data_IF_316829796845
#
_entry.id   IF_316829796845
#
_cell.length_a   1.000
_cell.length_b   1.000
_cell.length_c   1.000
_cell.angle_alpha   90.00
_cell.angle_beta   90.00
_cell.angle_gamma   90.00
#
_symmetry.space_group_name_H-M   'P 1'
#
loop_
_entity.id
_entity.type
_entity.pdbx_description
1 polymer ?
#
# COMPACT_ATOMS: atom_id res chain seq x y z
N UNK A 1 -17.93 -25.82 15.03
CA UNK A 1 -17.60 -24.66 14.44
C UNK A 1 -17.42 -24.33 12.99
N UNK A 2 -17.24 -23.08 12.41
CA UNK A 2 -16.92 -23.18 10.61
C UNK A 2 -15.87 -21.45 10.66
N UNK A 3 -14.65 -22.12 10.08
CA UNK A 3 -13.82 -21.36 9.50
C UNK A 3 -13.92 -21.17 8.45
N UNK A 4 -13.17 -19.57 7.36
CA UNK A 4 -12.92 -19.83 5.91
C UNK A 4 -11.87 -19.47 6.55
N UNK A 5 -10.95 -20.23 5.43
CA UNK A 5 -9.43 -20.09 5.50
C UNK A 5 -8.80 -20.06 4.11
N UNK A 6 -8.18 -18.19 3.85
CA UNK A 6 -7.51 -17.97 2.66
C UNK A 6 -6.10 -18.65 2.67
N UNK A 7 -5.40 -19.02 1.24
CA UNK A 7 -4.68 -20.07 1.26
C UNK A 7 -3.47 -19.91 0.43
N UNK A 8 -3.92 -18.49 -1.03
CA UNK A 8 -3.57 -18.27 -1.40
C UNK A 8 -3.02 -16.93 -1.77
N UNK A 9 -1.54 -16.66 -1.12
CA UNK A 9 -1.32 -15.36 -0.87
C UNK A 9 -0.34 -14.34 -1.87
N UNK A 10 -0.76 -12.90 -1.93
CA UNK A 10 0.62 -12.50 -3.41
C UNK A 10 1.36 -11.38 -2.39
N UNK A 11 2.78 -11.23 -2.58
CA UNK A 11 3.58 -10.22 -2.11
C UNK A 11 3.55 -9.07 -3.11
N UNK A 12 2.79 -7.95 -3.82
CA UNK A 12 2.95 -7.47 -4.52
C UNK A 12 3.32 -6.27 -3.90
N UNK A 13 5.21 -6.05 -5.19
CA UNK A 13 6.07 -4.65 -4.81
C UNK A 13 5.84 -4.39 -6.18
N UNK A 14 5.99 -2.38 -5.74
CA UNK A 14 5.49 -1.69 -6.60
C UNK A 14 6.39 -0.88 -6.85
N UNK A 15 7.15 -0.28 -7.81
CA UNK A 15 8.32 0.92 -7.19
C UNK A 15 7.71 2.24 -8.00
N UNK A 16 8.39 3.40 -7.26
CA UNK A 16 7.78 4.82 -7.89
C UNK A 16 8.91 6.01 -7.66
N UNK A 17 9.09 6.69 -8.05
CA UNK A 17 9.60 8.13 -7.92
C UNK A 17 9.19 8.75 -6.71
N UNK A 18 9.84 9.75 -6.04
CA UNK A 18 9.69 10.56 -5.10
C UNK A 18 9.48 11.76 -5.82
N UNK A 19 8.02 11.96 -6.36
CA UNK A 19 7.81 13.42 -7.17
C UNK A 19 6.49 13.42 -7.01
N UNK A 20 5.62 14.25 -7.07
CA UNK A 20 4.37 15.28 -7.00
C UNK A 20 3.70 14.18 -7.78
N UNK A 21 2.81 13.97 -7.54
CA UNK A 21 1.76 12.87 -8.27
C UNK A 21 1.38 12.21 -7.70
N UNK A 22 -0.04 11.19 -8.38
CA UNK A 22 -1.06 9.68 -7.96
C UNK A 22 -0.28 9.17 -8.85
N UNK A 23 0.36 7.82 -7.78
CA UNK A 23 0.37 6.50 -8.61
C UNK A 23 -0.30 5.28 -8.45
N UNK A 24 -0.27 4.90 -9.39
CA UNK A 24 -1.51 3.46 -9.45
C UNK A 24 -0.46 2.70 -9.21
N UNK A 25 -0.33 1.35 -7.83
CA UNK A 25 -0.02 0.65 -7.62
C UNK A 25 0.13 -0.81 -7.11
N UNK A 26 -1.53 -1.12 -7.00
CA UNK A 26 -1.53 -2.29 -6.75
C UNK A 26 -2.85 -2.63 -7.09
N UNK A 27 -3.72 -3.38 -7.46
CA UNK A 27 -5.04 -3.89 -7.72
C UNK A 27 -5.36 -4.46 -6.90
N UNK A 28 -6.54 -4.67 -6.71
CA UNK A 28 -6.89 -6.02 -5.44
C UNK A 28 -7.75 -6.11 -6.30
N UNK A 29 -8.60 -7.33 -6.49
CA UNK A 29 -10.04 -7.98 -6.89
C UNK A 29 -10.68 -7.62 -5.82
N UNK A 30 -12.02 -8.03 -6.19
CA UNK A 30 -13.19 -8.09 -5.17
C UNK A 30 -13.02 -9.39 -4.12
N UNK A 31 -13.11 -9.03 -2.77
CA UNK A 31 -13.10 -10.20 -1.96
C UNK A 31 -11.41 -10.29 -1.65
N UNK A 32 -10.25 -9.62 -1.70
CA UNK A 32 -9.19 -9.93 -1.45
C UNK A 32 -9.00 -9.25 0.35
N UNK A 33 -8.30 -9.50 0.59
CA UNK A 33 -7.96 -9.90 1.91
C UNK A 33 -6.47 -9.04 2.11
N UNK A 34 -6.50 -7.49 2.64
CA UNK A 34 -4.81 -7.15 2.68
C UNK A 34 -5.30 -6.95 4.60
N UNK A 35 -3.62 -7.64 4.41
CA UNK A 35 -2.85 -7.67 5.90
C UNK A 35 -1.84 -6.81 6.64
N UNK A 36 -0.72 -6.33 5.32
CA UNK A 36 0.05 -5.65 5.63
C UNK A 36 0.55 -4.62 3.86
N UNK A 37 0.98 -3.44 4.61
CA UNK A 37 0.74 -2.56 3.56
C UNK A 37 2.57 -1.89 4.07
N UNK A 38 3.26 -1.55 3.26
CA UNK A 38 5.11 -1.30 3.91
C UNK A 38 5.76 -0.31 2.69
N UNK A 39 6.01 0.67 3.00
CA UNK A 39 6.91 2.02 2.07
C UNK A 39 7.78 2.00 2.50
N UNK A 40 8.63 1.80 1.50
CA UNK A 40 10.08 2.10 2.18
C UNK A 40 10.62 3.41 1.07
N UNK A 41 11.50 4.19 1.32
CA UNK A 41 12.05 5.04 0.57
C UNK A 41 13.96 5.10 0.71
N UNK A 42 14.08 4.77 -0.31
CA UNK A 42 15.33 4.79 -0.49
C UNK A 42 15.94 5.94 -1.52
N UNK A 43 17.31 6.38 -1.33
CA UNK A 43 17.74 7.55 -2.22
C UNK A 43 18.58 8.55 -1.74
N UNK A 44 18.90 9.77 -2.26
CA UNK A 44 18.88 10.62 -1.73
C UNK A 44 18.33 11.64 -0.98
N UNK A 45 18.71 12.51 -0.15
CA UNK A 45 17.91 13.49 0.79
C UNK A 45 16.66 13.69 -0.12
N UNK A 46 15.23 14.02 0.69
CA UNK A 46 14.10 14.94 -0.34
C UNK A 46 13.58 14.90 1.09
N UNK A 47 12.21 15.77 0.67
CA UNK A 47 11.86 16.81 1.92
C UNK A 47 10.08 15.84 0.65
N UNK A 48 9.18 16.11 1.43
CA UNK A 48 7.69 16.00 1.35
C UNK A 48 6.80 14.89 1.76
N UNK A 49 5.43 14.75 1.56
CA UNK A 49 4.68 13.85 2.06
C UNK A 49 4.19 12.55 1.49
N UNK A 50 4.05 11.88 1.71
CA UNK A 50 3.26 10.38 1.01
C UNK A 50 2.07 9.88 1.68
N UNK A 51 1.21 9.96 1.12
CA UNK A 51 0.20 9.30 1.66
C UNK A 51 -0.39 7.82 0.66
N UNK A 52 -0.85 6.32 1.23
CA UNK A 52 -1.23 5.43 0.64
C UNK A 52 -2.25 5.03 0.86
N UNK A 53 -3.03 4.81 -0.07
CA UNK A 53 -4.76 4.39 0.46
C UNK A 53 -5.52 4.45 -1.06
N UNK A 54 -6.66 4.42 -1.39
CA UNK A 54 -7.41 3.71 -2.40
C UNK A 54 -7.17 5.04 -3.62
N UNK A 55 -7.52 4.70 -4.88
CA UNK A 55 -7.53 5.18 -5.81
C UNK A 55 -9.18 6.07 -6.16
N UNK A 56 -10.05 5.96 -5.36
CA UNK A 56 -11.33 5.70 -5.65
C UNK A 56 -11.25 6.98 -4.78
N UNK A 57 -10.94 7.34 -3.34
CA UNK A 57 -11.19 7.97 -2.19
C UNK A 57 -10.42 9.32 -2.50
N UNK A 58 -11.14 10.04 -2.25
CA UNK A 58 -10.66 11.65 -2.30
C UNK A 58 -9.61 11.54 -1.44
N UNK A 59 -9.08 11.03 -0.03
CA UNK A 59 -8.04 11.74 1.05
C UNK A 59 -7.58 9.93 0.75
N UNK A 60 -6.41 9.71 0.25
CA UNK A 60 -5.62 8.69 -0.09
C UNK A 60 -4.58 8.40 0.61
N UNK A 61 -5.49 8.58 2.12
CA UNK A 61 -4.48 8.06 3.36
C UNK A 61 -5.03 6.84 4.41
N UNK A 62 -5.76 5.49 3.62
CA UNK A 62 -6.29 4.65 4.31
C UNK A 62 -5.17 3.99 5.07
N UNK A 63 -3.85 3.80 4.23
CA UNK A 63 -3.17 2.61 4.79
C UNK A 63 -2.30 3.49 6.01
N UNK A 64 -1.20 4.50 4.88
CA UNK A 64 -0.33 5.23 5.33
C UNK A 64 -0.64 6.76 5.15
N UNK A 65 -0.19 7.76 5.98
CA UNK A 65 -0.04 9.34 5.86
C UNK A 65 1.38 10.01 6.78
N UNK A 66 2.12 9.45 5.71
CA UNK A 66 3.85 10.29 5.78
C UNK A 66 3.67 11.57 5.78
N UNK A 67 3.74 12.48 6.70
CA UNK A 67 4.20 13.66 6.94
C UNK A 67 5.34 14.38 6.85
N UNK A 68 5.97 15.26 6.04
CA UNK A 68 7.73 15.69 6.51
C UNK A 68 8.40 14.57 6.64
N UNK A 69 8.59 13.89 5.78
CA UNK A 69 9.27 12.74 5.17
C UNK A 69 10.88 13.34 4.39
N UNK A 70 11.89 13.30 5.91
CA UNK A 70 13.09 14.06 5.63
C UNK A 70 14.35 13.52 5.05
N UNK A 71 14.30 11.78 5.79
CA UNK A 71 15.29 11.08 5.67
C UNK A 71 14.96 9.89 4.58
N UNK A 72 16.27 9.44 4.11
CA UNK A 72 16.32 8.33 3.22
C UNK A 72 16.40 6.92 4.19
N UNK A 73 15.98 6.37 3.33
CA UNK A 73 16.14 4.83 4.14
C UNK A 73 15.01 4.47 5.22
N UNK A 74 13.80 5.59 5.21
CA UNK A 74 12.53 5.58 5.78
C UNK A 74 11.82 4.48 5.63
N UNK A 75 11.21 3.60 6.67
CA UNK A 75 10.32 2.39 6.36
C UNK A 75 9.18 2.94 7.23
N UNK A 76 8.06 2.46 6.73
CA UNK A 76 6.99 2.68 7.42
C UNK A 76 5.58 1.73 7.30
N UNK A 77 5.11 0.67 8.25
CA UNK A 77 4.35 -0.18 7.94
C UNK A 77 2.97 -0.14 8.90
N UNK A 78 1.77 -0.28 7.73
CA UNK A 78 0.73 -0.58 8.29
C UNK A 78 0.08 -2.31 8.10
N UNK A 79 -0.32 -2.34 9.67
CA UNK A 79 -0.84 -3.78 9.76
C UNK A 79 -2.78 -3.45 9.55
N UNK A 80 -3.01 -2.44 9.38
CA UNK A 80 -4.54 -2.34 8.98
C UNK A 80 -5.09 -2.98 8.11
N UNK A 81 -6.42 -3.69 8.34
CA UNK A 81 -6.90 -4.81 7.87
C UNK A 81 -7.55 -4.45 6.77
N UNK A 82 -8.02 -4.60 5.74
CA UNK A 82 -8.66 -4.52 4.57
C UNK A 82 -9.52 -5.71 4.32
N UNK A 83 -10.49 -5.74 3.68
CA UNK A 83 -11.55 -6.73 2.65
C UNK A 83 -11.78 -5.88 1.65
N UNK A 84 -11.29 -6.15 0.73
CA UNK A 84 -12.14 -5.16 -0.95
C UNK A 84 -13.43 -6.04 -1.10
N UNK A 85 -14.49 -4.98 -1.30
CA UNK A 85 -15.80 -5.14 -1.52
C UNK A 85 -16.05 -4.60 -3.05
N UNK A 86 -15.14 -4.36 -3.49
CA UNK A 86 -15.44 -4.09 -4.84
C UNK A 86 -13.69 -4.31 -5.41
N UNK A 87 -13.50 -4.13 -6.48
CA UNK A 87 -12.22 -4.24 -7.34
C UNK A 87 -11.51 -2.65 -7.17
N UNK A 88 -10.59 -2.47 -6.17
CA UNK A 88 -9.59 -1.78 -5.43
C UNK A 88 -7.90 -1.02 -6.63
N UNK A 89 -7.75 -0.53 -6.11
CA UNK A 89 -6.54 0.03 -6.50
C UNK A 89 -5.86 1.03 -5.63
N UNK A 90 -4.55 0.33 -5.03
CA UNK A 90 -3.99 1.13 -4.28
C UNK A 90 -3.02 1.88 -5.05
N UNK A 91 -3.08 3.49 -4.33
CA UNK A 91 -2.24 4.43 -4.93
C UNK A 91 -1.29 4.84 -3.86
N UNK A 92 -0.37 5.64 -4.08
CA UNK A 92 0.58 6.61 -3.51
C UNK A 92 0.29 8.25 -3.69
N UNK A 93 0.24 8.68 -3.24
CA UNK A 93 0.26 10.07 -3.39
C UNK A 93 1.01 10.97 -2.47
N UNK A 94 2.33 11.47 -3.84
CA UNK A 94 3.43 12.71 -3.24
C UNK A 94 2.87 14.34 -3.65
N UNK A 95 2.86 14.51 -2.59
CA UNK A 95 2.91 16.34 -2.52
C UNK A 95 4.22 16.81 -1.50
N UNK A 96 4.30 18.34 -2.06
CA UNK A 96 5.22 18.65 -1.95
C UNK A 96 6.82 18.18 -1.82
N UNK A 97 7.00 17.46 -2.69
CA UNK A 97 8.10 16.62 -3.09
C UNK A 97 9.20 17.65 -3.42
N UNK A 98 10.56 17.84 -2.77
CA UNK A 98 11.70 18.30 -3.08
C UNK A 98 12.69 17.49 -2.69
N UNK A 99 13.15 16.70 -4.20
CA UNK A 99 14.17 15.90 -3.70
C UNK A 99 14.85 15.45 -5.00
N UNK A 100 15.60 14.69 -5.13
CA UNK A 100 16.39 14.14 -6.64
C UNK A 100 17.11 12.45 -6.14
N UNK A 101 16.75 11.34 -7.54
CA UNK A 101 16.78 10.39 -7.35
C UNK A 101 16.16 9.60 -5.83
N UNK A 102 15.35 10.03 -5.60
CA UNK A 102 14.91 9.15 -4.42
C UNK A 102 14.06 8.34 -4.96
N UNK A 103 13.79 6.88 -4.38
CA UNK A 103 12.18 5.56 -5.08
C UNK A 103 11.95 5.75 -3.89
N UNK A 104 10.50 5.09 -4.19
CA UNK A 104 9.81 4.44 -2.64
C UNK A 104 9.56 3.13 -3.65
N UNK A 105 9.59 2.05 -2.60
CA UNK A 105 9.04 0.75 -2.57
C UNK A 105 7.70 0.41 -1.86
N UNK A 106 6.32 0.12 -2.32
CA UNK A 106 5.62 -0.28 -2.03
C UNK A 106 5.11 -1.86 -2.01
N UNK A 107 4.97 -2.51 -0.82
CA UNK A 107 4.62 -3.59 -0.65
C UNK A 107 3.26 -4.28 0.39
N UNK A 108 2.52 -5.04 -0.52
CA UNK A 108 1.34 -5.19 -0.02
C UNK A 108 1.49 -6.84 -0.28
N UNK A 109 0.76 -6.84 1.05
CA UNK A 109 0.53 -8.42 1.30
C UNK A 109 -0.92 -9.21 1.18
N UNK A 110 -1.48 -9.65 0.96
CA UNK A 110 -2.50 -9.62 0.56
C UNK A 110 -3.37 -11.03 0.21
N UNK A 111 -4.32 -11.62 0.65
CA UNK A 111 -4.36 -13.05 0.55
C UNK A 111 -5.80 -12.40 -0.99
N UNK A 112 -5.79 -13.95 -2.22
CA UNK A 112 -6.97 -13.74 -3.03
C UNK A 112 -8.17 -14.29 -2.04
N UNK A 113 -9.79 -13.45 -2.98
CA UNK A 113 -10.81 -14.34 -2.25
C UNK A 113 -11.38 -15.91 -2.25
N UNK A 114 -10.41 -16.08 -2.99
CA UNK A 114 -10.49 -18.01 -2.87
C UNK A 114 -10.18 -18.33 -1.66
N UNK A 115 -11.28 -19.19 -1.11
CA UNK A 115 -11.48 -19.28 -0.01
C UNK A 115 -11.26 -21.01 0.65
N UNK A 116 -11.55 -21.99 1.60
CA UNK A 116 -12.04 -23.21 2.26
C UNK A 116 -12.80 -22.96 2.95
N UNK A 117 -13.74 -23.31 3.68
CA UNK A 117 -14.17 -23.74 4.78
C UNK A 117 -14.41 -24.76 5.21
N UNK A 118 -13.88 -24.72 6.68
CA UNK A 118 -13.00 -25.72 7.68
C UNK A 118 -14.17 -25.83 9.06
N UNK A 119 -15.16 -26.85 8.91
CA UNK A 119 -15.83 -27.22 10.41
C UNK A 119 -15.00 -27.96 11.09
N UNK A 120 -15.37 -27.29 12.08
CA UNK A 120 -14.87 -28.06 13.67
C UNK A 120 -15.42 -28.72 14.69
#
# INVERSE_FOLDING_TARGET
MKQKVHSVSYLAKAEFEFKNGVYDLVALPTGAEVVKVSLEVVGSSTVGNINVGFKDETTKNYFLNLENVTNTNENATSAKDYTATSNKVIVAEVKHANGNDTKCVLRVLYFLPSVIEVEY
#
